data_IF_317636072597
#
_entry.id   IF_317636072597
#
_cell.length_a   1.000
_cell.length_b   1.000
_cell.length_c   1.000
_cell.angle_alpha   90.00
_cell.angle_beta   90.00
_cell.angle_gamma   90.00
#
_symmetry.space_group_name_H-M   'P 1'
#
loop_
_entity.id
_entity.type
_entity.pdbx_description
1 polymer ?
#
# COMPACT_ATOMS: atom_id res chain seq x y z
N UNK A 1 3.64 7.38 6.73
CA UNK A 1 2.37 6.51 6.72
C UNK A 1 1.37 6.86 5.70
N UNK A 2 0.86 5.91 5.12
CA UNK A 2 0.13 6.09 4.06
C UNK A 2 -1.96 6.00 4.49
N UNK A 3 -2.54 6.66 4.03
CA UNK A 3 -3.73 6.18 4.82
C UNK A 3 -4.79 5.58 3.80
N UNK A 4 -5.76 5.01 3.97
CA UNK A 4 -6.21 4.17 3.56
C UNK A 4 -7.49 4.92 2.75
N UNK A 5 -7.42 4.63 0.96
CA UNK A 5 -7.84 5.08 0.20
C UNK A 5 -6.78 6.05 -0.73
N UNK A 6 -5.49 6.07 -0.12
CA UNK A 6 -4.97 7.00 -0.90
C UNK A 6 -4.06 6.16 -2.21
N UNK A 7 -3.91 6.94 -3.07
CA UNK A 7 -3.43 6.14 -4.69
C UNK A 7 -2.12 6.51 -4.67
N UNK A 8 -1.20 5.78 -4.91
CA UNK A 8 0.04 5.82 -5.66
C UNK A 8 0.39 5.50 -6.99
N UNK A 9 1.23 6.02 -7.94
CA UNK A 9 1.07 6.09 -9.17
C UNK A 9 0.13 6.00 -10.13
N UNK A 10 -1.34 6.38 -9.54
CA UNK A 10 -2.53 6.51 -10.27
C UNK A 10 -2.99 5.13 -9.94
N UNK A 11 -2.25 4.05 -10.06
CA UNK A 11 -2.93 2.29 -9.98
C UNK A 11 -3.37 1.88 -8.62
N UNK A 12 -2.57 2.34 -7.50
CA UNK A 12 -2.64 1.32 -6.36
C UNK A 12 -3.60 1.96 -5.22
N UNK A 13 -4.42 1.45 -4.86
CA UNK A 13 -5.46 1.89 -4.02
C UNK A 13 -5.08 0.98 -2.99
N UNK A 14 -4.85 1.90 -1.21
CA UNK A 14 -4.46 1.55 -0.14
C UNK A 14 -5.65 1.42 0.38
N UNK A 15 -6.13 0.06 0.52
CA UNK A 15 -6.94 -0.90 1.33
C UNK A 15 -6.50 -1.41 2.66
N UNK A 16 -5.55 -1.54 3.28
CA UNK A 16 -5.86 -1.81 4.30
C UNK A 16 -3.91 -1.63 4.82
N UNK A 17 -3.89 -1.56 6.38
CA UNK A 17 -2.39 -1.94 6.88
C UNK A 17 -2.15 -3.10 7.09
N UNK A 18 -0.84 -4.03 6.74
CA UNK A 18 -1.06 -5.31 6.90
C UNK A 18 0.24 -5.47 8.37
N UNK A 19 0.43 -4.35 8.49
CA UNK A 19 1.91 -4.62 9.16
C UNK A 19 3.05 -2.98 9.42
N UNK A 20 3.22 -3.05 10.52
CA UNK A 20 4.18 -2.06 10.53
C UNK A 20 5.66 -2.04 11.72
N UNK A 21 6.57 -2.38 11.65
CA UNK A 21 8.08 -2.12 12.02
C UNK A 21 8.34 -1.28 11.95
N UNK A 22 10.24 -1.19 12.61
CA UNK A 22 10.88 0.43 12.80
C UNK A 22 11.03 0.61 11.75
N UNK A 23 11.66 0.25 10.38
CA UNK A 23 11.86 0.35 9.12
C UNK A 23 11.07 0.33 8.27
N UNK A 24 9.69 0.05 8.15
CA UNK A 24 9.15 -0.24 7.21
C UNK A 24 7.68 -0.74 7.55
N UNK A 25 6.47 -0.66 6.60
CA UNK A 25 5.19 -0.59 6.60
C UNK A 25 5.05 -1.25 5.52
N UNK A 26 3.66 -2.35 5.59
CA UNK A 26 3.54 -2.94 4.62
C UNK A 26 2.05 -3.27 4.51
N UNK A 27 1.48 -2.83 3.25
CA UNK A 27 0.35 -2.43 2.62
C UNK A 27 -0.96 -2.98 2.12
N UNK A 28 -1.95 -3.66 2.06
CA UNK A 28 -2.65 -4.36 0.99
C UNK A 28 -3.22 -3.18 -0.01
N UNK A 29 -2.74 -3.32 -1.33
CA UNK A 29 -3.54 -2.27 -1.92
C UNK A 29 -4.17 -2.96 -3.21
N UNK A 30 -4.83 -2.34 -3.63
CA UNK A 30 -5.48 -2.71 -5.13
C UNK A 30 -5.21 -2.25 -6.07
N UNK A 31 -4.35 -2.99 -7.51
CA UNK A 31 -3.81 -2.49 -8.35
C UNK A 31 -5.10 -2.46 -9.44
N UNK A 32 -5.79 -1.01 -9.44
CA UNK A 32 -6.98 -0.94 -10.43
C UNK A 32 -6.08 -1.33 -11.78
N UNK A 33 -5.14 -1.47 -12.12
CA UNK A 33 -4.82 -1.32 -13.68
C UNK A 33 -4.70 -2.93 -14.40
N UNK A 34 -4.47 -4.14 -12.99
CA UNK A 34 -4.12 -5.57 -13.16
C UNK A 34 -5.92 -5.79 -12.60
N UNK A 35 -6.66 -4.83 -11.72
CA UNK A 35 -7.52 -5.65 -11.06
C UNK A 35 -7.09 -6.85 -10.15
N UNK A 36 -6.23 -6.70 -9.18
CA UNK A 36 -5.63 -7.40 -8.06
C UNK A 36 -5.31 -6.92 -7.18
N UNK A 37 -5.47 -7.61 -5.81
CA UNK A 37 -4.53 -6.83 -4.93
C UNK A 37 -2.85 -7.63 -4.77
N UNK A 38 -2.48 -5.81 -4.26
CA UNK A 38 -1.21 -6.52 -4.11
C UNK A 38 -0.74 -6.35 -2.61
N UNK A 39 0.92 -6.66 -1.98
CA UNK A 39 1.02 -5.97 -0.88
C UNK A 39 2.53 -5.55 -1.34
N UNK A 40 2.35 -4.08 -0.73
CA UNK A 40 2.99 -2.88 -1.01
C UNK A 40 3.91 -2.51 0.57
N UNK A 41 5.41 -2.72 0.21
CA UNK A 41 6.26 -2.38 1.12
C UNK A 41 6.86 -1.37 1.54
N UNK A 42 6.57 -0.41 2.30
CA UNK A 42 7.23 0.88 2.21
C UNK A 42 8.16 1.13 3.60
N UNK A 43 9.37 1.47 2.36
CA UNK A 43 10.70 1.57 3.39
C UNK A 43 10.83 3.25 4.09
N UNK A 44 10.41 3.39 5.39
CA UNK A 44 11.06 4.24 6.07
C UNK A 44 12.30 5.21 5.74
N UNK A 45 12.80 6.24 5.74
CA UNK A 45 14.11 6.79 5.41
C UNK A 45 14.84 6.52 6.83
#
# INVERSE_FOLDING_TARGET
MLGIGMFLADRYEIVEMLGAGGMAEVYRAKCHKLNRFVALKVLKP
#
